data_IF_879044834064
#
_entry.id   IF_879044834064
#
_cell.length_a   1.000
_cell.length_b   1.000
_cell.length_c   1.000
_cell.angle_alpha   90.00
_cell.angle_beta   90.00
_cell.angle_gamma   90.00
#
_symmetry.space_group_name_H-M   'P 1'
#
loop_
_entity.id
_entity.type
_entity.pdbx_description
1 polymer ?
#
# COMPACT_ATOMS: atom_id res chain seq x y z
N UNK A 1 5.73 4.72 -3.63
CA UNK A 1 5.62 5.79 -2.76
C UNK A 1 6.47 5.72 -1.36
N UNK A 2 7.64 6.75 -1.61
CA UNK A 2 8.47 6.49 -0.03
C UNK A 2 8.27 8.06 0.25
N UNK A 3 7.92 7.61 2.05
CA UNK A 3 7.96 9.14 3.17
C UNK A 3 6.21 9.57 2.30
N UNK A 4 5.44 8.62 1.99
CA UNK A 4 3.92 9.53 2.26
C UNK A 4 3.31 9.18 3.59
N UNK A 5 2.17 9.81 2.62
CA UNK A 5 0.88 10.00 4.13
C UNK A 5 0.66 8.37 5.11
N UNK A 6 0.51 7.33 3.67
CA UNK A 6 0.15 5.95 4.46
C UNK A 6 1.26 4.87 4.92
N UNK A 7 2.83 5.49 5.27
CA UNK A 7 3.87 5.47 5.72
C UNK A 7 3.34 5.62 7.37
N UNK A 8 3.46 6.95 7.42
CA UNK A 8 2.61 7.22 8.97
C UNK A 8 1.95 6.33 9.17
N UNK A 9 1.17 6.21 8.75
CA UNK A 9 -0.78 5.70 9.23
C UNK A 9 -0.81 4.24 9.21
N UNK A 10 0.73 3.36 8.60
CA UNK A 10 0.92 2.13 8.73
C UNK A 10 1.68 1.56 10.02
N UNK A 11 2.44 2.93 10.44
CA UNK A 11 3.20 2.71 11.11
C UNK A 11 2.40 3.07 12.99
N UNK A 12 1.60 3.99 12.89
CA UNK A 12 0.73 4.15 13.79
C UNK A 12 -0.27 3.03 13.80
N UNK A 13 -0.38 2.37 12.82
CA UNK A 13 -1.57 1.25 13.22
C UNK A 13 -0.70 0.10 13.74
N UNK A 14 1.01 -0.16 13.32
CA UNK A 14 1.80 -1.06 13.55
C UNK A 14 1.58 -1.07 15.31
N UNK A 15 2.01 0.20 16.02
CA UNK A 15 2.03 0.60 17.28
C UNK A 15 1.14 0.72 18.01
N UNK A 16 -0.16 0.79 17.39
CA UNK A 16 -1.52 1.00 18.35
C UNK A 16 -2.04 -0.72 18.15
N UNK A 17 -1.52 -1.59 17.61
CA UNK A 17 -2.43 -2.58 16.81
C UNK A 17 -1.33 -4.01 16.97
N UNK A 18 -0.05 -3.62 17.48
CA UNK A 18 0.58 -4.71 17.36
C UNK A 18 0.44 -6.19 17.49
N UNK A 19 -0.32 -6.26 18.96
CA UNK A 19 -1.19 -8.05 19.46
C UNK A 19 -2.19 -8.35 18.51
N UNK A 20 -2.91 -7.36 17.75
CA UNK A 20 -4.31 -7.39 17.30
C UNK A 20 -4.39 -8.19 15.57
N UNK A 21 -2.81 -7.18 14.98
CA UNK A 21 -2.99 -7.98 13.83
C UNK A 21 -2.67 -9.26 13.08
N UNK A 22 -3.31 -9.86 12.30
CA UNK A 22 -3.44 -11.38 12.11
C UNK A 22 -2.91 -11.21 10.62
N UNK A 23 -2.27 -10.59 9.74
CA UNK A 23 -1.65 -10.13 9.16
C UNK A 23 -0.58 -8.89 8.77
N UNK A 24 0.81 -8.63 8.25
CA UNK A 24 1.43 -7.41 8.34
C UNK A 24 0.53 -6.51 7.17
N UNK A 25 0.76 -5.08 7.65
CA UNK A 25 -0.19 -3.93 7.05
C UNK A 25 0.44 -3.74 5.50
N UNK A 26 -0.35 -4.13 5.13
CA UNK A 26 0.54 -3.75 3.19
C UNK A 26 -0.19 -2.22 2.78
N UNK A 27 0.78 -1.37 1.87
CA UNK A 27 0.61 -0.29 1.19
C UNK A 27 0.84 -0.32 0.03
N UNK A 28 -0.58 0.31 -0.85
CA UNK A 28 -0.40 -0.01 -2.44
C UNK A 28 -0.64 1.48 -2.67
N UNK A 29 0.57 1.95 -3.23
CA UNK A 29 0.56 3.10 -3.78
C UNK A 29 1.06 3.60 -5.13
N UNK A 30 1.26 4.54 -5.70
CA UNK A 30 2.09 4.95 -7.01
C UNK A 30 3.37 4.87 -7.12
N UNK A 31 4.19 4.05 -7.79
CA UNK A 31 5.83 4.21 -7.90
C UNK A 31 6.41 5.28 -7.63
N UNK A 32 7.36 5.23 -6.93
CA UNK A 32 8.79 6.51 -6.86
C UNK A 32 8.76 6.87 -7.98
N UNK A 33 8.45 7.51 -8.59
CA UNK A 33 8.70 7.91 -9.92
C UNK A 33 7.93 9.36 -10.56
N UNK A 34 8.16 10.80 -10.87
CA UNK A 34 7.53 11.48 -10.86
C UNK A 34 6.32 11.34 -11.79
N UNK A 35 4.77 12.23 -11.98
CA UNK A 35 3.69 11.89 -12.58
C UNK A 35 3.94 11.82 -13.88
N UNK A 36 3.92 10.46 -14.74
CA UNK A 36 3.80 10.73 -15.89
C UNK A 36 2.72 11.20 -16.66
N UNK A 37 2.71 12.00 -17.55
CA UNK A 37 1.44 12.44 -18.45
C UNK A 37 1.01 10.96 -19.41
N UNK A 38 1.34 10.76 -19.98
CA UNK A 38 1.19 9.30 -20.93
C UNK A 38 1.30 7.74 -20.36
N UNK A 39 1.76 8.03 -19.19
CA UNK A 39 1.60 6.56 -17.98
C UNK A 39 0.99 6.26 -16.82
N UNK A 40 0.14 7.82 -17.18
CA UNK A 40 -0.48 8.24 -15.73
C UNK A 40 -1.59 6.97 -15.09
N UNK A 41 -1.94 5.79 -16.28
CA UNK A 41 -2.64 4.33 -16.16
C UNK A 41 -1.71 3.03 -15.62
N UNK A 42 -0.51 3.40 -15.83
CA UNK A 42 0.42 2.37 -14.94
C UNK A 42 1.50 2.78 -13.99
N UNK A 43 1.25 4.03 -13.23
CA UNK A 43 1.83 4.82 -12.42
C UNK A 43 0.68 4.62 -11.26
N UNK A 44 -0.52 5.15 -11.47
CA UNK A 44 -1.64 4.94 -10.45
C UNK A 44 -1.88 3.47 -9.94
N UNK A 45 -2.31 3.56 -8.86
CA UNK A 45 -2.61 2.14 -8.15
C UNK A 45 -4.01 1.44 -8.82
N UNK A 46 -4.00 0.83 -9.66
CA UNK A 46 -5.53 0.30 -10.34
C UNK A 46 -6.12 -0.42 -9.42
N UNK A 47 -7.89 -1.43 -9.69
CA UNK A 47 -8.30 -2.32 -9.52
C UNK A 47 -7.19 -3.47 -8.62
N UNK A 48 -6.86 -3.84 -9.71
CA UNK A 48 -5.86 -4.92 -10.22
C UNK A 48 -5.14 -5.20 -8.83
N UNK A 49 -4.32 -3.99 -8.71
CA UNK A 49 -2.96 -4.61 -8.12
C UNK A 49 -3.37 -4.20 -6.87
N UNK A 50 -4.76 -3.36 -5.91
CA UNK A 50 -4.96 -3.22 -4.96
C UNK A 50 -5.59 -5.46 -4.77
N UNK A 51 -6.69 -5.89 -5.75
CA UNK A 51 -6.61 -6.84 -5.56
C UNK A 51 -6.03 -7.98 -5.09
N UNK A 52 -4.67 -8.04 -5.55
CA UNK A 52 -3.35 -8.60 -6.11
C UNK A 52 -3.15 -8.73 -4.14
N UNK A 53 -2.44 -7.31 -3.90
CA UNK A 53 -2.00 -7.01 -2.28
C UNK A 53 -3.28 -7.46 -1.16
N UNK A 54 -4.53 -7.73 -1.44
CA UNK A 54 -5.66 -8.12 -0.60
C UNK A 54 -5.59 -9.64 -0.61
N UNK A 55 -5.24 -10.38 -1.71
CA UNK A 55 -5.17 -12.08 -1.50
C UNK A 55 -3.66 -11.93 -1.01
N UNK A 56 -3.07 -11.08 -0.99
CA UNK A 56 -1.37 -11.71 -0.15
C UNK A 56 -1.89 -11.33 1.17
N UNK A 57 -2.42 -10.52 1.42
CA UNK A 57 -2.63 -9.97 2.89
C UNK A 57 -3.70 -11.45 3.43
N UNK A 58 -4.42 -11.69 3.04
CA UNK A 58 -5.71 -12.84 3.08
C UNK A 58 -4.47 -13.95 3.35
N UNK A 59 -3.82 -14.42 2.84
CA UNK A 59 -2.63 -15.80 2.80
C UNK A 59 -2.05 -16.00 3.69
N UNK A 60 -1.35 -15.09 5.08
CA UNK A 60 -0.89 -15.13 6.29
C UNK A 60 -1.23 -15.84 7.31
#
# INVERSE_FOLDING_TARGET
>A
MTSGVGAEISAQVQKKCFLKLDAPVKRVTGWDTPAGLQFEKFILPDAVRILDAIVETLSF
#
